data_IF_415337775902
#
_entry.id   IF_415337775902
#
_cell.length_a   1.000
_cell.length_b   1.000
_cell.length_c   1.000
_cell.angle_alpha   90.00
_cell.angle_beta   90.00
_cell.angle_gamma   90.00
#
_symmetry.space_group_name_H-M   'P 1'
#
loop_
_entity.id
_entity.type
_entity.pdbx_description
1 polymer ?
#
# COMPACT_ATOMS: atom_id res chain seq x y z
N UNK A 1 -18.37 12.10 -50.31
CA UNK A 1 -16.72 11.77 -50.21
C UNK A 1 -16.99 11.45 -48.15
N UNK A 2 -17.53 10.89 -47.48
CA UNK A 2 -18.01 9.53 -47.90
C UNK A 2 -16.48 8.38 -48.29
N UNK A 3 -15.96 7.45 -47.09
CA UNK A 3 -16.17 6.60 -47.16
C UNK A 3 -15.02 5.29 -47.22
N UNK A 4 -13.79 5.93 -47.10
CA UNK A 4 -12.63 4.64 -47.52
C UNK A 4 -11.85 5.02 -46.59
N UNK A 5 -11.65 3.13 -46.33
CA UNK A 5 -10.37 3.35 -44.75
C UNK A 5 -11.04 2.54 -43.74
N UNK A 6 -11.58 1.81 -43.80
CA UNK A 6 -11.38 1.12 -42.66
C UNK A 6 -12.69 -0.19 -42.87
N UNK A 7 -12.13 -1.43 -43.64
CA UNK A 7 -12.48 -2.63 -43.85
C UNK A 7 -12.50 -3.49 -45.06
N UNK A 8 -11.15 -3.89 -44.60
CA UNK A 8 -10.31 -5.24 -45.96
C UNK A 8 -9.00 -5.88 -45.21
N UNK A 9 -9.06 -6.46 -44.04
CA UNK A 9 -8.02 -7.00 -43.62
C UNK A 9 -8.74 -8.45 -42.71
N UNK A 10 -10.04 -8.80 -43.12
CA UNK A 10 -10.21 -9.89 -43.12
C UNK A 10 -10.88 -11.05 -44.24
N UNK A 11 -10.15 -11.85 -44.57
CA UNK A 11 -9.82 -13.15 -46.04
C UNK A 11 -8.85 -12.58 -46.73
N UNK A 12 -8.02 -13.46 -46.02
CA UNK A 12 -7.02 -14.17 -47.07
C UNK A 12 -6.11 -15.10 -46.20
N UNK A 13 -6.78 -16.60 -45.77
CA UNK A 13 -6.75 -17.81 -46.00
C UNK A 13 -7.36 -18.43 -47.52
N UNK A 14 -6.47 -19.18 -47.59
CA UNK A 14 -6.93 -20.52 -48.56
C UNK A 14 -5.71 -19.79 -49.63
N UNK A 15 -4.95 -20.20 -50.53
CA UNK A 15 -4.40 -21.27 -51.20
C UNK A 15 -2.86 -20.97 -51.19
N UNK A 16 -1.81 -21.89 -50.87
CA UNK A 16 -0.93 -22.96 -51.42
C UNK A 16 -0.73 -23.90 -50.55
N UNK A 17 -1.47 -24.64 -51.28
CA UNK A 17 -1.04 -26.33 -50.95
C UNK A 17 -0.48 -26.34 -53.06
N UNK A 18 0.74 -26.95 -52.83
CA UNK A 18 1.37 -28.07 -54.13
C UNK A 18 2.97 -28.01 -53.86
N UNK A 19 3.13 -29.39 -53.59
CA UNK A 19 4.52 -30.20 -53.70
C UNK A 19 5.64 -29.45 -52.91
N UNK A 20 5.58 -30.62 -51.77
CA UNK A 20 6.53 -31.80 -51.66
C UNK A 20 6.14 -33.02 -50.98
N UNK A 21 6.47 -34.33 -51.52
CA UNK A 21 6.43 -35.28 -50.78
C UNK A 21 7.42 -35.65 -50.59
N UNK A 22 7.44 -36.80 -49.22
CA UNK A 22 8.44 -38.29 -48.93
C UNK A 22 9.59 -37.61 -48.07
N UNK A 23 10.21 -37.38 -46.74
CA UNK A 23 10.67 -38.80 -46.07
C UNK A 23 9.71 -38.85 -44.68
N UNK A 24 9.36 -40.10 -44.48
CA UNK A 24 9.31 -40.86 -42.69
C UNK A 24 10.25 -41.58 -42.35
N UNK A 25 10.91 -42.35 -41.22
CA UNK A 25 9.38 -42.41 -40.47
C UNK A 25 9.90 -42.11 -38.50
N UNK A 26 9.06 -42.44 -38.00
CA UNK A 26 9.31 -43.29 -36.37
C UNK A 26 9.79 -41.80 -35.14
N UNK A 27 8.96 -41.37 -34.56
CA UNK A 27 8.93 -41.93 -33.52
C UNK A 27 7.03 -41.67 -32.64
N UNK A 28 6.28 -42.33 -32.33
CA UNK A 28 5.09 -42.39 -31.38
C UNK A 28 5.81 -41.90 -30.19
N UNK A 29 5.19 -40.61 -29.36
CA UNK A 29 4.94 -40.91 -28.11
C UNK A 29 3.48 -39.51 -27.54
N UNK A 30 2.41 -40.06 -27.27
CA UNK A 30 1.62 -40.27 -26.64
C UNK A 30 1.05 -38.77 -25.56
N UNK A 31 -0.02 -38.36 -26.57
CA UNK A 31 -1.06 -37.48 -25.83
C UNK A 31 -1.16 -37.63 -23.98
N UNK A 32 -0.40 -36.94 -23.54
CA UNK A 32 -1.40 -36.45 -21.95
C UNK A 32 -0.20 -35.69 -21.24
N UNK A 33 -1.01 -34.41 -20.31
CA UNK A 33 -0.56 -34.01 -19.17
C UNK A 33 -0.09 -32.36 -20.21
N UNK A 34 -1.44 -31.52 -19.83
CA UNK A 34 -1.24 -30.44 -18.82
C UNK A 34 -0.22 -30.17 -17.85
N UNK A 35 -0.47 -28.59 -17.97
CA UNK A 35 0.22 -27.86 -16.75
C UNK A 35 1.47 -26.89 -17.69
N UNK A 36 0.74 -25.19 -16.90
CA UNK A 36 1.41 -24.41 -16.94
C UNK A 36 1.48 -23.28 -18.03
N UNK A 37 0.18 -22.66 -18.27
CA UNK A 37 0.29 -21.12 -19.01
C UNK A 37 0.57 -20.15 -17.99
N UNK A 38 1.43 -20.33 -16.95
CA UNK A 38 1.24 -19.62 -15.61
C UNK A 38 2.66 -18.36 -16.14
N UNK A 39 3.56 -18.64 -16.53
CA UNK A 39 5.19 -18.56 -16.28
C UNK A 39 5.69 -17.33 -17.51
N UNK A 40 4.92 -17.10 -18.44
CA UNK A 40 5.05 -15.91 -19.80
C UNK A 40 4.65 -14.74 -19.11
N UNK A 41 3.49 -14.30 -18.12
CA UNK A 41 3.12 -12.92 -17.77
C UNK A 41 4.35 -12.24 -16.55
N UNK A 42 5.22 -13.14 -16.30
CA UNK A 42 6.09 -12.78 -14.94
C UNK A 42 7.17 -12.01 -15.44
N UNK A 43 7.47 -12.06 -16.80
CA UNK A 43 8.87 -11.48 -17.00
C UNK A 43 8.67 -10.07 -18.24
N UNK A 44 7.74 -9.94 -18.15
CA UNK A 44 7.28 -8.49 -19.22
C UNK A 44 6.72 -7.67 -18.38
N UNK A 45 6.59 -7.63 -17.06
CA UNK A 45 6.06 -6.40 -15.55
C UNK A 45 7.44 -6.08 -15.57
N UNK A 46 8.59 -6.25 -15.78
CA UNK A 46 9.51 -5.86 -15.06
C UNK A 46 10.57 -4.35 -15.43
N UNK A 47 10.29 -3.80 -16.64
CA UNK A 47 10.97 -3.26 -17.08
C UNK A 47 10.19 -1.29 -17.40
N UNK A 48 8.88 -0.81 -16.33
CA UNK A 48 8.07 0.42 -16.67
C UNK A 48 7.60 0.84 -15.13
N UNK A 49 8.81 0.56 -14.30
CA UNK A 49 8.27 1.74 -13.06
C UNK A 49 8.28 3.12 -13.30
N UNK A 50 7.24 3.59 -14.17
CA UNK A 50 7.48 5.03 -14.45
C UNK A 50 7.40 5.56 -12.81
N UNK A 51 8.29 6.76 -12.35
CA UNK A 51 8.34 7.36 -11.44
C UNK A 51 7.89 8.33 -12.07
N UNK A 52 5.92 8.39 -11.83
CA UNK A 52 5.50 9.86 -11.50
C UNK A 52 5.74 10.41 -10.22
N UNK A 53 6.78 11.22 -10.26
CA UNK A 53 6.91 12.36 -9.61
C UNK A 53 5.99 13.49 -9.15
N UNK A 54 4.58 12.94 -8.95
CA UNK A 54 3.37 14.08 -8.98
C UNK A 54 3.61 14.53 -7.41
N UNK A 55 3.44 15.77 -6.96
CA UNK A 55 3.08 16.43 -6.09
C UNK A 55 2.53 16.18 -4.42
N UNK A 56 3.26 15.94 -3.86
CA UNK A 56 2.71 14.70 -2.36
C UNK A 56 1.87 15.24 -1.52
N UNK A 57 0.23 15.40 -1.76
CA UNK A 57 -0.34 16.21 -0.87
C UNK A 57 -1.81 15.59 -1.27
N UNK A 58 -1.72 15.10 -2.52
CA UNK A 58 -3.26 15.17 -3.17
C UNK A 58 -3.96 13.20 -3.01
N UNK A 59 -2.80 12.62 -3.11
CA UNK A 59 -3.31 10.98 -2.90
C UNK A 59 -3.77 11.12 -1.67
N UNK A 60 -3.55 10.90 -0.43
CA UNK A 60 -3.96 10.47 0.88
C UNK A 60 -5.39 11.38 1.14
N UNK A 61 -6.69 11.10 1.90
CA UNK A 61 -7.93 11.22 2.72
C UNK A 61 -7.65 12.42 3.50
N UNK A 62 -7.57 13.57 3.82
CA UNK A 62 -7.12 14.67 4.82
C UNK A 62 -8.86 14.87 5.51
N UNK A 63 -8.98 14.69 6.61
CA UNK A 63 -9.94 14.93 7.81
C UNK A 63 -9.80 15.98 8.02
N UNK A 64 -10.79 17.11 8.22
CA UNK A 64 -10.57 18.63 8.26
C UNK A 64 -11.63 18.66 9.67
N UNK A 65 -12.26 17.30 9.99
CA UNK A 65 -12.81 17.81 11.92
C UNK A 65 -12.98 16.31 12.61
N UNK A 66 -13.66 17.14 13.74
CA UNK A 66 -13.20 15.75 14.95
C UNK A 66 -14.26 14.83 14.54
N UNK A 67 -15.27 15.17 13.98
CA UNK A 67 -16.59 14.06 13.55
C UNK A 67 -16.26 12.89 12.39
N UNK A 68 -15.10 13.84 11.53
CA UNK A 68 -14.69 13.14 10.43
C UNK A 68 -14.10 12.13 10.66
N UNK A 69 -13.15 12.50 12.07
CA UNK A 69 -11.97 11.27 12.43
C UNK A 69 -12.48 10.62 12.99
N UNK A 70 -13.43 10.96 14.14
CA UNK A 70 -14.49 9.56 14.39
C UNK A 70 -15.28 8.63 14.05
N UNK A 71 -16.14 9.71 12.66
CA UNK A 71 -16.69 8.26 12.01
C UNK A 71 -16.00 7.49 10.47
N UNK A 72 -14.50 7.88 11.28
CA UNK A 72 -13.48 7.26 9.74
C UNK A 72 -13.42 5.74 10.97
N UNK A 73 -12.84 6.44 12.10
CA UNK A 73 -12.52 5.18 13.05
C UNK A 73 -13.62 4.10 13.01
N UNK A 74 -14.91 4.57 13.16
CA UNK A 74 -15.87 3.74 13.47
C UNK A 74 -16.38 2.61 12.15
N UNK A 75 -16.10 3.36 11.06
CA UNK A 75 -16.62 3.11 10.06
C UNK A 75 -15.43 1.86 9.25
N UNK A 76 -15.21 1.62 10.20
CA UNK A 76 -13.71 0.46 9.73
C UNK A 76 -13.73 -0.60 10.66
N UNK A 77 -14.03 -1.69 10.50
CA UNK A 77 -13.96 -2.45 11.16
C UNK A 77 -13.36 -3.78 11.12
N UNK A 78 -12.98 -4.11 9.24
CA UNK A 78 -12.17 -5.03 8.99
C UNK A 78 -10.45 -4.76 8.92
N UNK A 79 -10.74 -3.24 8.80
CA UNK A 79 -8.77 -2.68 8.42
C UNK A 79 -8.70 -1.97 9.40
N UNK A 80 -7.24 -1.71 9.42
CA UNK A 80 -6.64 -1.34 10.35
C UNK A 80 -6.46 0.52 9.79
N UNK A 81 -7.15 1.28 10.93
CA UNK A 81 -6.97 3.02 10.57
C UNK A 81 -5.53 3.07 11.08
N UNK A 82 -5.28 4.08 9.85
CA UNK A 82 -3.81 4.96 10.34
C UNK A 82 -4.04 6.33 10.75
N UNK A 83 -3.87 7.16 11.27
CA UNK A 83 -3.95 8.64 11.05
C UNK A 83 -3.02 8.92 11.40
N UNK A 84 -2.14 10.04 10.55
CA UNK A 84 -1.41 10.92 10.86
C UNK A 84 -1.63 12.38 11.31
N UNK A 85 -1.43 13.02 12.44
CA UNK A 85 -1.93 14.10 12.70
C UNK A 85 -0.28 14.86 12.58
N UNK A 86 -0.59 15.80 12.04
CA UNK A 86 1.24 17.25 11.95
C UNK A 86 0.36 17.93 11.19
N UNK A 87 1.23 18.64 10.73
CA UNK A 87 1.03 19.94 9.60
C UNK A 87 1.93 18.87 8.57
N UNK A 88 0.85 19.70 7.24
CA UNK A 88 1.25 19.67 5.69
C UNK A 88 2.58 20.19 5.71
N UNK A 89 3.15 21.32 6.03
CA UNK A 89 4.14 22.25 5.65
C UNK A 89 5.75 21.77 6.86
N UNK A 90 5.25 20.93 7.69
CA UNK A 90 6.90 20.66 7.97
C UNK A 90 7.53 19.11 7.34
N UNK A 91 8.80 19.68 7.68
CA UNK A 91 9.62 18.77 6.81
C UNK A 91 9.67 17.43 7.61
N UNK A 92 9.01 16.80 8.58
CA UNK A 92 9.57 15.36 9.26
C UNK A 92 7.77 15.21 8.73
N UNK A 93 6.78 16.04 8.44
CA UNK A 93 5.37 15.26 7.61
C UNK A 93 5.53 15.13 6.50
N UNK A 94 5.84 15.96 5.69
CA UNK A 94 6.58 15.49 4.20
C UNK A 94 7.83 14.28 3.81
N UNK A 95 8.31 13.82 4.82
CA UNK A 95 9.07 12.79 5.09
C UNK A 95 7.86 11.30 5.05
N UNK A 96 7.41 11.38 6.22
CA UNK A 96 6.56 10.47 6.71
C UNK A 96 5.39 10.69 5.41
N UNK A 97 4.79 11.35 4.95
CA UNK A 97 3.64 11.14 3.89
C UNK A 97 4.10 10.67 2.20
N UNK A 98 5.33 10.86 2.40
CA UNK A 98 6.04 10.05 0.72
C UNK A 98 5.94 8.91 1.02
N UNK A 99 6.22 8.46 2.09
CA UNK A 99 6.40 6.63 2.90
C UNK A 99 4.69 6.26 2.83
N UNK A 100 4.13 6.94 3.08
CA UNK A 100 2.46 6.65 3.58
C UNK A 100 1.74 6.78 2.22
N UNK A 101 1.96 7.40 1.39
CA UNK A 101 1.50 7.53 0.46
C UNK A 101 1.53 6.44 -1.08
N UNK A 102 3.41 6.11 -0.31
CA UNK A 102 4.19 5.37 -1.67
C UNK A 102 3.70 3.55 -1.08
N UNK A 103 3.07 3.80 -0.07
CA UNK A 103 2.80 2.08 0.88
C UNK A 103 1.43 1.84 0.92
N UNK A 104 0.61 3.16 0.59
CA UNK A 104 -1.25 3.55 0.78
C UNK A 104 -1.24 2.73 -0.45
N UNK A 105 -1.41 2.12 -1.48
CA UNK A 105 -1.58 1.09 -2.53
C UNK A 105 -1.08 -0.16 -2.37
N UNK A 106 -0.79 -0.65 -1.73
CA UNK A 106 0.24 -1.80 -1.01
C UNK A 106 -0.81 -2.40 0.25
N UNK A 107 -0.97 -1.74 0.80
CA UNK A 107 -1.63 -2.65 2.23
C UNK A 107 -3.65 -1.59 1.89
N UNK A 108 -3.41 -1.53 1.51
CA UNK A 108 -5.24 -0.71 0.88
C UNK A 108 -6.12 -2.11 1.21
N UNK A 109 -6.04 -3.61 1.13
CA UNK A 109 -7.05 -4.54 1.62
C UNK A 109 -6.77 -4.68 3.30
N UNK A 110 -6.06 -4.24 4.00
CA UNK A 110 -6.10 -4.24 5.41
C UNK A 110 -5.87 -3.00 6.23
N UNK A 111 -5.33 -1.98 5.64
CA UNK A 111 -5.15 -1.03 6.04
C UNK A 111 -5.68 0.63 5.43
N UNK A 112 -6.36 1.07 6.27
CA UNK A 112 -6.40 2.82 5.31
C UNK A 112 -5.72 4.19 5.83
N UNK A 113 -4.82 5.04 5.24
CA UNK A 113 -4.31 5.90 5.55
C UNK A 113 -4.88 7.78 5.95
N UNK A 114 -5.47 8.11 6.74
CA UNK A 114 -5.79 9.35 6.74
C UNK A 114 -4.81 10.14 7.29
N UNK A 115 -4.92 11.60 7.03
CA UNK A 115 -3.94 12.62 7.40
C UNK A 115 -5.36 14.11 7.95
N UNK A 116 -4.32 14.11 9.12
CA UNK A 116 -4.98 15.30 10.10
C UNK A 116 -3.99 16.61 10.54
N UNK A 117 -4.67 17.47 10.17
CA UNK A 117 -3.79 18.75 10.22
C UNK A 117 -4.69 19.10 11.89
N UNK A 118 -3.15 19.29 12.50
CA UNK A 118 -3.24 19.80 13.73
C UNK A 118 -4.01 20.89 14.73
N UNK A 119 -3.81 22.08 13.50
CA UNK A 119 -4.19 23.16 13.68
C UNK A 119 -5.58 23.24 13.50
N UNK A 120 -6.70 22.22 12.42
CA UNK A 120 -8.04 22.48 12.19
C UNK A 120 -8.76 21.65 12.98
N UNK A 121 -8.24 20.58 13.15
CA UNK A 121 -8.78 19.86 14.66
C UNK A 121 -8.05 19.98 15.49
N UNK A 122 -8.12 20.74 16.37
CA UNK A 122 -7.37 20.90 18.07
C UNK A 122 -7.95 19.69 18.82
N UNK A 123 -9.09 19.44 18.71
CA UNK A 123 -9.39 18.86 19.89
C UNK A 123 -9.22 16.90 20.07
N UNK A 124 -7.99 16.71 19.59
CA UNK A 124 -6.86 15.96 20.25
C UNK A 124 -6.08 16.00 20.38
N UNK A 125 -5.59 17.19 20.88
CA UNK A 125 -4.00 17.42 21.23
C UNK A 125 -4.01 17.38 22.49
N UNK A 126 -5.38 18.06 23.49
CA UNK A 126 -5.23 17.11 25.02
C UNK A 126 -5.10 15.73 24.78
N UNK A 127 -6.06 15.25 24.40
CA UNK A 127 -6.27 13.82 24.64
C UNK A 127 -5.26 12.81 24.00
N UNK A 128 -4.42 12.78 23.35
CA UNK A 128 -3.24 12.06 22.86
C UNK A 128 -2.23 12.73 22.80
N UNK A 129 -2.30 13.88 23.63
CA UNK A 129 -0.82 14.32 24.05
C UNK A 129 0.05 15.06 22.66
N UNK A 130 -0.36 15.34 21.40
CA UNK A 130 0.09 16.10 20.66
C UNK A 130 1.09 17.42 20.53
N UNK A 131 2.65 16.49 21.00
CA UNK A 131 3.00 18.40 21.15
C UNK A 131 4.27 17.88 19.84
N UNK A 132 4.24 16.76 19.11
CA UNK A 132 5.37 16.52 18.18
C UNK A 132 4.81 17.03 16.97
N UNK A 133 6.10 17.37 16.00
CA UNK A 133 5.49 17.82 14.93
C UNK A 133 4.89 16.77 13.35
N UNK A 134 4.93 15.55 13.80
CA UNK A 134 4.33 14.67 13.02
C UNK A 134 4.13 12.88 14.36
N UNK A 135 3.00 12.72 14.12
CA UNK A 135 2.22 11.46 14.78
C UNK A 135 1.76 10.98 14.07
N UNK A 136 2.04 9.42 14.28
CA UNK A 136 1.12 8.12 13.97
C UNK A 136 0.53 7.46 14.92
N UNK A 137 -0.74 7.47 14.66
CA UNK A 137 -1.38 6.22 15.38
C UNK A 137 -2.47 5.31 14.87
N UNK A 138 -2.61 4.35 15.77
CA UNK A 138 -3.46 3.10 14.55
C UNK A 138 -4.64 3.16 15.74
N UNK A 139 -5.44 2.37 14.78
CA UNK A 139 -6.60 2.23 15.32
C UNK A 139 -7.22 0.82 14.66
N UNK A 140 -7.89 -0.19 15.33
CA UNK A 140 -8.89 -1.06 15.30
C UNK A 140 -10.31 -1.24 15.64
N UNK A 141 -11.41 -1.10 15.17
CA UNK A 141 -12.42 -1.60 15.56
C UNK A 141 -12.84 -0.39 16.85
N UNK A 142 -12.46 0.84 17.05
CA UNK A 142 -12.35 1.77 17.60
C UNK A 142 -11.57 1.61 18.91
N UNK A 143 -10.66 0.30 18.79
CA UNK A 143 -9.84 0.57 20.10
C UNK A 143 -8.36 1.47 19.26
N UNK A 144 -7.57 2.10 20.12
CA UNK A 144 -6.60 2.43 19.73
C UNK A 144 -5.40 1.39 20.30
N UNK A 145 -4.58 1.01 19.19
CA UNK A 145 -3.46 0.02 19.38
C UNK A 145 -2.60 0.52 19.37
N UNK A 146 -1.73 0.32 20.70
CA UNK A 146 0.08 0.43 21.52
C UNK A 146 0.94 -0.42 20.00
N UNK A 147 2.10 -0.18 20.38
CA UNK A 147 2.79 -0.28 19.43
C UNK A 147 4.67 -0.54 20.51
N UNK A 148 4.86 -1.37 20.67
CA UNK A 148 6.05 -1.42 21.45
C UNK A 148 7.26 -1.08 20.69
N UNK A 149 7.63 0.04 20.05
CA UNK A 149 9.21 0.28 19.30
C UNK A 149 10.31 0.37 19.97
N UNK A 150 10.11 0.22 21.49
CA UNK A 150 11.93 0.51 22.06
C UNK A 150 11.67 1.80 22.27
N UNK A 151 11.17 2.72 22.16
CA UNK A 151 11.42 4.33 22.41
C UNK A 151 10.87 4.81 23.56
N UNK A 152 10.39 3.72 24.25
CA UNK A 152 9.16 4.13 25.78
C UNK A 152 8.22 4.77 25.65
N UNK A 153 7.65 5.39 24.32
CA UNK A 153 6.25 5.68 24.12
C UNK A 153 6.14 4.92 23.24
N UNK A 154 4.65 4.04 23.81
CA UNK A 154 3.93 2.99 23.20
C UNK A 154 2.71 3.60 22.45
N UNK A 155 2.16 4.84 22.66
CA UNK A 155 0.92 5.21 22.30
C UNK A 155 1.45 6.01 20.83
N UNK A 156 2.05 6.25 20.26
CA UNK A 156 2.56 6.93 18.75
C UNK A 156 4.45 6.73 18.19
N UNK A 157 4.06 6.66 17.44
CA UNK A 157 5.24 7.22 16.38
C UNK A 157 5.45 8.31 16.23
N UNK A 158 6.42 9.09 16.94
CA UNK A 158 6.52 10.37 17.04
C UNK A 158 8.02 11.04 15.61
N UNK A 159 8.47 9.95 14.85
CA UNK A 159 9.44 10.41 13.99
C UNK A 159 8.94 9.96 12.50
N UNK A 160 9.92 10.54 11.55
CA UNK A 160 9.57 9.97 9.97
C UNK A 160 10.66 8.48 10.24
N UNK A 161 9.71 7.57 9.43
CA UNK A 161 10.38 6.37 9.03
C UNK A 161 10.79 6.52 7.64
N UNK A 162 12.06 6.02 7.34
CA UNK A 162 12.60 6.94 6.07
C UNK A 162 12.55 5.12 5.11
N UNK A 163 12.53 4.03 5.79
CA UNK A 163 12.05 2.99 4.93
C UNK A 163 10.51 2.03 4.92
N UNK A 164 10.41 1.91 3.64
CA UNK A 164 9.13 1.90 3.10
C UNK A 164 8.10 0.58 3.53
N UNK A 165 9.65 -0.83 3.74
CA UNK A 165 9.30 -2.34 4.06
C UNK A 165 9.18 -2.27 5.48
N UNK A 166 9.66 -1.35 6.29
CA UNK A 166 9.67 -1.45 8.11
C UNK A 166 8.29 -1.10 8.30
N UNK A 167 7.92 0.51 7.80
CA UNK A 167 6.39 0.43 7.64
C UNK A 167 5.26 -0.46 7.26
N UNK A 168 5.09 -1.34 6.64
CA UNK A 168 4.76 -2.31 5.97
C UNK A 168 4.74 -3.33 7.28
N UNK A 169 5.95 -3.66 7.62
CA UNK A 169 6.37 -5.15 8.59
C UNK A 169 5.44 -4.48 9.66
N UNK A 170 5.49 -3.28 10.53
CA UNK A 170 4.91 -2.54 11.32
C UNK A 170 3.22 -2.70 10.93
N UNK A 171 3.07 -2.54 9.99
CA UNK A 171 1.54 -2.18 9.98
C UNK A 171 1.15 -3.95 10.27
N UNK A 172 1.36 -4.72 9.04
CA UNK A 172 0.96 -6.08 9.59
C UNK A 172 1.53 -6.58 10.73
N UNK A 173 2.04 -6.69 11.69
CA UNK A 173 2.14 -6.70 12.64
C UNK A 173 1.26 -6.78 13.66
N UNK A 174 0.74 -5.50 13.68
CA UNK A 174 -0.46 -4.15 13.95
C UNK A 174 -1.92 -4.73 13.72
N UNK A 175 -1.67 -5.45 12.90
CA UNK A 175 -2.94 -5.73 12.13
C UNK A 175 -3.03 -7.10 12.81
N UNK A 176 -2.48 -7.86 12.33
CA UNK A 176 -2.69 -9.20 12.72
C UNK A 176 -2.42 -9.89 14.66
N UNK A 177 -1.91 -8.38 15.27
CA UNK A 177 -2.03 -8.28 16.38
C UNK A 177 -3.41 -7.81 17.10
N UNK A 178 -3.78 -7.15 16.74
CA UNK A 178 -5.02 -6.36 16.67
C UNK A 178 -6.13 -7.28 16.46
N UNK A 179 -6.26 -8.40 15.43
CA UNK A 179 -6.74 -9.16 14.69
C UNK A 179 -6.84 -10.19 15.91
N UNK A 180 -6.17 -10.46 17.41
CA UNK A 180 -5.86 -11.57 17.61
C UNK A 180 -6.75 -10.76 19.19
N UNK A 181 -6.83 -9.16 18.77
CA UNK A 181 -7.46 -8.65 20.03
C UNK A 181 -6.80 -7.81 21.10
N UNK A 182 -5.51 -7.99 20.47
CA UNK A 182 -4.35 -7.48 21.68
C UNK A 182 -4.12 -5.50 21.14
N UNK A 183 -4.16 -4.91 22.80
CA UNK A 183 -4.00 -3.89 22.57
C UNK A 183 -2.88 -3.38 22.63
N UNK A 184 -1.77 -3.93 22.36
CA UNK A 184 -0.21 -4.09 22.58
C UNK A 184 0.35 -5.12 21.94
N UNK A 185 0.84 -4.05 20.86
CA UNK A 185 1.75 -5.30 20.25
C UNK A 185 3.31 -4.85 19.75
N UNK A 186 4.31 -5.91 19.97
CA UNK A 186 5.70 -5.62 19.83
C UNK A 186 5.76 -5.23 18.25
N UNK A 187 6.99 -4.69 17.70
CA UNK A 187 7.28 -4.24 16.70
C UNK A 187 8.73 -5.11 16.34
N UNK A 188 8.55 -5.90 15.28
CA UNK A 188 9.11 -6.84 14.87
C UNK A 188 11.10 -6.57 15.00
N UNK A 189 11.28 -4.80 14.68
CA UNK A 189 12.52 -4.43 14.91
C UNK A 189 12.40 -3.20 16.23
N UNK A 190 13.20 -3.37 16.98
CA UNK A 190 13.79 -2.47 18.05
C UNK A 190 14.22 -1.04 17.79
N UNK A 191 13.82 -0.02 18.07
CA UNK A 191 13.97 1.46 17.95
C UNK A 191 14.67 2.04 19.18
N UNK A 192 15.09 1.13 19.86
CA UNK A 192 15.68 1.80 21.07
C UNK A 192 17.13 2.98 20.80
N UNK A 193 17.67 2.37 19.73
CA UNK A 193 18.63 2.50 19.94
C UNK A 193 18.89 4.78 18.66
N UNK A 194 17.31 4.99 18.70
CA UNK A 194 17.23 5.57 17.69
C UNK A 194 17.51 7.28 18.56
N UNK A 195 17.65 7.31 19.77
CA UNK A 195 17.64 8.16 20.72
C UNK A 195 19.38 8.34 21.44
N UNK A 196 20.05 7.21 21.21
CA UNK A 196 21.22 7.04 21.66
C UNK A 196 21.97 8.36 21.12
N UNK A 197 22.39 9.45 21.72
CA UNK A 197 23.69 10.64 21.37
C UNK A 197 24.65 10.16 21.54
#
# INVERSE_FOLDING_TARGET
MFLFRLLRFSSILITAFHHFTFILPFCCFDIEAYWNFDRFVIFLGFLVGRKKKERMSYLLPHLHSGWAVDQAILAEEERLVVIRFGHDWDETCMQMDEVLSSVAETIKNFAVIYLVDITEVPDFNTMYELYDPSTVMFFFRNKHIMIDLGTGNNNKINWALKDKQEFIDIIETVYRGARKGRGLVIAPKDYSTKYRY
#
